data_IF_934620790755
#
_entry.id   IF_934620790755
#
_cell.length_a   1.000
_cell.length_b   1.000
_cell.length_c   1.000
_cell.angle_alpha   90.00
_cell.angle_beta   90.00
_cell.angle_gamma   90.00
#
_symmetry.space_group_name_H-M   'P 1'
#
loop_
_entity.id
_entity.type
_entity.pdbx_description
1 polymer ?
#
# COMPACT_ATOMS: atom_id res chain seq x y z
N UNK A 1 -27.88 -3.13 18.72
CA UNK A 1 -26.79 -3.09 17.49
C UNK A 1 -25.55 -1.89 17.70
N UNK A 2 -24.31 -2.25 17.20
CA UNK A 2 -23.22 -1.40 17.71
C UNK A 2 -22.37 -0.68 16.22
N UNK A 3 -22.44 0.43 16.46
CA UNK A 3 -22.18 1.50 15.10
C UNK A 3 -20.48 1.65 15.21
N UNK A 4 -20.06 2.28 13.97
CA UNK A 4 -18.54 2.31 14.15
C UNK A 4 -18.66 3.34 12.64
N UNK A 5 -17.38 4.12 12.73
CA UNK A 5 -16.68 5.22 12.20
C UNK A 5 -15.74 3.97 11.13
N UNK A 6 -15.12 4.34 9.50
CA UNK A 6 -14.22 3.61 9.33
C UNK A 6 -14.25 4.11 7.83
N UNK A 7 -13.07 4.07 6.99
CA UNK A 7 -12.91 4.73 5.67
C UNK A 7 -13.00 5.83 5.88
N UNK A 8 -12.83 6.71 6.05
CA UNK A 8 -12.97 8.64 5.82
C UNK A 8 -11.79 8.57 5.43
N UNK A 9 -12.24 9.55 4.50
CA UNK A 9 -11.41 10.07 3.42
C UNK A 9 -10.82 9.50 2.28
N UNK A 10 -9.41 9.37 2.18
CA UNK A 10 -8.19 8.48 1.37
C UNK A 10 -8.12 7.46 2.38
N UNK A 11 -8.79 7.12 3.66
CA UNK A 11 -8.19 5.93 4.38
C UNK A 11 -8.84 4.65 4.09
N UNK A 12 -8.00 3.81 3.67
CA UNK A 12 -8.38 2.47 3.02
C UNK A 12 -8.27 2.03 4.73
N UNK A 13 -9.64 0.46 4.48
CA UNK A 13 -9.83 -0.31 5.43
C UNK A 13 -9.32 -1.57 5.26
N UNK A 14 -8.55 -1.81 6.01
CA UNK A 14 -7.27 -3.14 5.92
C UNK A 14 -8.23 -4.44 6.69
N UNK A 15 -7.63 -5.72 6.41
CA UNK A 15 -8.35 -6.87 6.82
C UNK A 15 -7.89 -7.10 8.37
N UNK A 16 -6.88 -6.70 8.87
CA UNK A 16 -6.66 -6.74 10.19
C UNK A 16 -8.03 -5.35 10.95
N UNK A 17 -8.28 -4.19 10.31
CA UNK A 17 -9.13 -3.56 10.95
C UNK A 17 -10.48 -3.82 10.93
N UNK A 18 -10.83 -4.83 9.94
CA UNK A 18 -12.51 -5.72 9.99
C UNK A 18 -12.50 -6.62 11.07
N UNK A 19 -10.65 -7.35 11.21
CA UNK A 19 -11.21 -8.41 12.07
C UNK A 19 -11.36 -7.77 13.92
N UNK A 20 -10.35 -6.88 14.07
CA UNK A 20 -10.65 -5.72 15.17
C UNK A 20 -12.41 -5.46 15.16
N UNK A 21 -12.86 -5.30 14.11
CA UNK A 21 -14.27 -4.79 14.55
C UNK A 21 -15.22 -6.50 14.55
N UNK A 22 -15.04 -7.35 14.17
CA UNK A 22 -15.78 -8.58 14.38
C UNK A 22 -15.01 -9.31 16.37
N UNK A 23 -13.93 -8.93 16.43
CA UNK A 23 -13.48 -8.97 17.87
C UNK A 23 -14.16 -7.89 18.77
N UNK A 24 -14.43 -6.87 18.24
CA UNK A 24 -14.96 -5.94 19.18
C UNK A 24 -16.87 -5.99 19.42
N UNK A 25 -16.85 -7.02 18.69
CA UNK A 25 -18.76 -7.32 18.42
C UNK A 25 -18.83 -8.57 19.45
N UNK A 26 -17.49 -9.41 19.54
CA UNK A 26 -18.00 -10.66 20.33
C UNK A 26 -17.96 -10.25 22.07
N UNK A 27 -17.26 -9.05 22.24
CA UNK A 27 -17.17 -8.88 23.84
C UNK A 27 -18.58 -8.63 24.28
N UNK A 28 -18.57 -8.74 25.69
CA UNK A 28 -19.95 -8.63 26.36
C UNK A 28 -20.24 -7.34 26.44
N UNK A 29 -19.19 -6.83 26.65
CA UNK A 29 -19.81 -4.97 26.55
C UNK A 29 -19.09 -4.31 24.90
N UNK A 30 -19.42 -4.53 24.20
CA UNK A 30 -18.67 -4.06 22.60
C UNK A 30 -18.80 -2.67 22.96
N UNK A 31 -17.51 -1.77 22.72
CA UNK A 31 -17.59 -0.43 22.07
C UNK A 31 -18.64 -0.12 21.30
N UNK A 32 -19.64 0.87 21.49
CA UNK A 32 -20.51 2.02 20.48
C UNK A 32 -20.11 3.06 20.02
N UNK A 33 -20.06 3.39 18.43
CA UNK A 33 -19.71 5.00 18.22
C UNK A 33 -18.32 4.63 17.77
N UNK A 34 -17.95 3.24 17.83
CA UNK A 34 -16.19 3.37 17.81
C UNK A 34 -15.95 3.54 16.18
N UNK A 35 -14.21 4.06 16.07
CA UNK A 35 -13.36 4.36 15.30
C UNK A 35 -12.64 3.16 15.18
N UNK A 36 -12.29 3.00 13.76
CA UNK A 36 -11.03 2.04 13.33
C UNK A 36 -10.22 2.38 12.20
N UNK A 37 -8.90 2.70 12.21
CA UNK A 37 -7.88 3.37 10.95
C UNK A 37 -7.82 4.72 11.35
N UNK A 38 -8.69 5.01 12.19
CA UNK A 38 -8.62 6.53 12.82
C UNK A 38 -8.25 7.23 14.34
N UNK A 39 -7.40 7.64 14.74
CA UNK A 39 -7.23 7.83 16.14
C UNK A 39 -8.18 9.01 17.06
N UNK A 40 -9.04 8.47 17.62
CA UNK A 40 -10.14 9.11 18.49
C UNK A 40 -9.30 9.72 20.12
N UNK A 41 -8.76 10.78 19.97
CA UNK A 41 -8.15 11.30 21.05
C UNK A 41 -9.24 11.65 21.55
N UNK A 42 -10.48 12.22 21.32
CA UNK A 42 -11.27 12.71 22.33
C UNK A 42 -12.13 12.13 23.10
N UNK A 43 -12.69 10.72 22.39
CA UNK A 43 -13.53 10.21 23.13
C UNK A 43 -13.28 8.71 23.22
N UNK A 44 -12.01 8.44 22.58
CA UNK A 44 -11.34 6.90 23.18
C UNK A 44 -11.87 5.70 22.81
N UNK A 45 -13.07 5.92 21.79
CA UNK A 45 -13.47 5.23 20.80
C UNK A 45 -13.07 4.05 19.93
N UNK A 46 -11.54 4.34 19.56
CA UNK A 46 -11.14 3.70 18.82
C UNK A 46 -10.86 2.53 19.04
N UNK A 47 -10.82 1.35 18.08
CA UNK A 47 -10.39 0.17 17.98
C UNK A 47 -8.99 0.13 17.74
N UNK A 48 -8.09 -0.83 18.69
CA UNK A 48 -6.51 -1.24 18.45
C UNK A 48 -6.98 -2.39 17.56
N UNK A 49 -6.19 -2.43 16.53
CA UNK A 49 -6.23 -3.75 15.16
C UNK A 49 -4.32 -3.26 15.23
N UNK A 50 -4.34 -5.15 14.56
CA UNK A 50 -2.80 -5.66 13.90
C UNK A 50 -3.13 -5.62 12.79
N UNK A 51 -2.04 -5.11 12.07
CA UNK A 51 -2.05 -5.20 10.54
C UNK A 51 -1.97 -6.90 10.61
N UNK A 52 -2.41 -7.49 9.38
CA UNK A 52 -1.99 -8.87 8.80
C UNK A 52 -1.94 -9.12 7.29
N UNK A 53 -0.71 -9.75 7.24
CA UNK A 53 -0.89 -10.22 5.47
C UNK A 53 -1.45 -11.34 5.34
N UNK A 54 -2.42 -11.51 4.45
CA UNK A 54 -3.35 -12.75 3.61
C UNK A 54 -2.05 -13.27 2.55
N UNK A 55 -2.25 -14.34 2.86
CA UNK A 55 -1.29 -15.01 2.04
C UNK A 55 -2.18 -15.00 0.30
N UNK A 56 -1.25 -14.62 -1.04
CA UNK A 56 -2.25 -14.57 -1.92
C UNK A 56 -1.11 -15.88 -2.77
N UNK A 57 -1.08 -17.65 -2.91
CA UNK A 57 -0.13 -17.50 -3.79
C UNK A 57 -0.52 -17.12 -5.27
N UNK A 58 0.86 -16.88 -6.02
CA UNK A 58 0.69 -16.72 -7.19
C UNK A 58 0.04 -15.43 -7.75
N UNK A 59 0.07 -14.79 -6.56
CA UNK A 59 -0.38 -12.95 -6.81
C UNK A 59 1.06 -12.19 -6.59
N UNK A 60 1.17 -11.28 -7.78
CA UNK A 60 2.29 -10.52 -7.65
C UNK A 60 1.49 -9.25 -7.19
N UNK A 61 2.41 -8.70 -6.42
CA UNK A 61 1.93 -7.40 -5.93
C UNK A 61 3.28 -6.22 -6.52
N UNK A 62 2.61 -5.57 -6.77
CA UNK A 62 3.51 -4.10 -6.84
C UNK A 62 3.50 -2.71 -6.29
N UNK A 63 4.18 -2.13 -5.82
CA UNK A 63 4.11 -0.91 -5.41
C UNK A 63 5.06 0.21 -6.30
N UNK A 64 4.78 1.18 -7.33
CA UNK A 64 5.75 2.04 -7.91
C UNK A 64 5.05 4.05 -7.22
N UNK A 65 5.80 4.66 -7.22
CA UNK A 65 6.35 5.19 -6.93
C UNK A 65 6.94 6.57 -8.03
N UNK A 66 5.93 7.39 -8.04
CA UNK A 66 5.72 9.04 -9.75
C UNK A 66 5.63 9.94 -9.14
N UNK A 67 6.65 10.68 -9.89
CA UNK A 67 5.89 12.17 -9.60
C UNK A 67 5.01 12.53 -10.77
N UNK A 68 3.72 13.27 -10.08
CA UNK A 68 2.59 13.90 -10.51
C UNK A 68 3.28 14.40 -12.01
N UNK A 69 2.82 14.09 -13.22
CA UNK A 69 3.05 14.49 -14.53
C UNK A 69 4.37 14.16 -15.42
N UNK A 70 5.06 12.97 -14.56
CA UNK A 70 6.16 12.41 -14.95
C UNK A 70 6.07 11.46 -16.24
N UNK A 71 4.46 11.02 -16.17
CA UNK A 71 4.16 9.19 -17.62
C UNK A 71 4.02 8.14 -16.29
N UNK A 72 4.44 8.07 -14.83
CA UNK A 72 4.70 6.77 -14.25
C UNK A 72 3.29 5.99 -14.05
N UNK A 73 2.02 6.74 -14.09
CA UNK A 73 0.94 6.61 -13.97
C UNK A 73 0.15 5.95 -15.58
N UNK A 74 0.79 6.45 -16.44
CA UNK A 74 0.29 6.09 -17.79
C UNK A 74 1.15 4.61 -18.10
N UNK A 75 2.03 4.48 -17.81
CA UNK A 75 2.73 3.50 -18.11
C UNK A 75 2.02 2.40 -17.42
N UNK A 76 2.11 2.37 -15.73
CA UNK A 76 1.53 1.44 -15.01
C UNK A 76 0.17 1.24 -15.40
N UNK A 77 -0.99 2.10 -15.92
CA UNK A 77 -1.69 2.02 -16.40
C UNK A 77 -1.62 0.54 -17.90
N UNK A 78 -0.50 0.95 -18.76
CA UNK A 78 -0.31 0.09 -19.75
C UNK A 78 0.02 -0.90 -19.49
N UNK A 79 0.87 -1.22 -18.77
CA UNK A 79 1.19 -2.40 -18.15
C UNK A 79 0.70 -3.28 -17.50
N UNK A 80 -0.30 -2.89 -16.48
CA UNK A 80 -1.38 -3.83 -15.89
C UNK A 80 -2.36 -4.15 -16.92
N UNK A 81 -2.85 -3.35 -18.13
CA UNK A 81 -3.75 -3.73 -19.02
C UNK A 81 -2.66 -4.76 -20.18
N UNK A 82 -1.59 -4.46 -20.22
CA UNK A 82 -1.15 -5.52 -21.13
C UNK A 82 -1.26 -7.15 -20.14
N UNK A 83 -0.51 -6.83 -19.43
CA UNK A 83 -0.66 -8.09 -18.33
C UNK A 83 -1.89 -8.57 -18.23
N UNK A 84 -3.62 -7.64 -17.93
CA UNK A 84 -4.19 -8.59 -18.16
C UNK A 84 -4.57 -9.12 -19.50
N UNK A 85 -4.66 -8.23 -20.36
CA UNK A 85 -5.62 -8.79 -21.99
C UNK A 85 -4.68 -9.65 -22.55
N UNK A 86 -3.10 -9.44 -22.66
CA UNK A 86 -2.40 -9.93 -23.43
C UNK A 86 -1.60 -11.13 -22.53
N UNK A 87 -1.32 -10.80 -21.41
CA UNK A 87 -0.63 -12.12 -20.27
C UNK A 87 -1.84 -12.79 -20.00
N UNK A 88 -3.37 -12.81 -20.16
CA UNK A 88 -4.34 -13.75 -19.46
C UNK A 88 -4.44 -13.69 -18.11
N UNK A 89 -4.22 -12.85 -17.44
CA UNK A 89 -4.17 -12.98 -16.04
C UNK A 89 -5.24 -11.84 -15.09
N UNK A 90 -5.41 -12.46 -14.48
CA UNK A 90 -6.03 -11.58 -13.79
C UNK A 90 -5.38 -10.18 -13.24
N UNK A 91 -5.89 -9.12 -13.02
CA UNK A 91 -4.98 -7.80 -13.09
C UNK A 91 -5.60 -6.86 -12.02
N UNK A 92 -5.44 -5.68 -11.21
CA UNK A 92 -6.14 -4.93 -10.46
C UNK A 92 -5.12 -3.88 -10.42
N UNK A 93 -5.90 -2.21 -10.68
CA UNK A 93 -4.92 -1.51 -10.18
C UNK A 93 -5.45 -0.38 -9.42
N UNK A 94 -4.75 0.40 -8.89
CA UNK A 94 -5.26 1.57 -8.03
C UNK A 94 -4.37 2.14 -8.05
N UNK A 95 -4.71 4.07 -8.50
CA UNK A 95 -3.95 4.67 -8.12
C UNK A 95 -3.96 5.81 -7.32
N UNK A 96 -3.26 6.10 -6.05
CA UNK A 96 -3.04 7.08 -5.25
C UNK A 96 -2.65 8.37 -5.49
N UNK A 97 -3.22 9.47 -5.20
CA UNK A 97 -2.73 11.16 -5.77
C UNK A 97 -2.58 11.99 -4.86
N UNK A 98 -1.57 12.59 -4.50
CA UNK A 98 -1.55 13.56 -3.32
C UNK A 98 -2.52 14.83 -3.86
N UNK A 99 -2.58 15.69 -3.24
CA UNK A 99 -3.68 16.62 -3.95
C UNK A 99 -3.61 17.79 -4.33
N UNK A 100 -1.39 17.76 -5.14
CA UNK A 100 -1.57 18.54 -5.96
C UNK A 100 -1.36 18.19 -7.26
N UNK A 101 -1.94 19.44 -8.28
CA UNK A 101 -2.10 18.59 -9.74
C UNK A 101 -1.07 18.14 -10.08
N UNK A 102 0.31 18.60 -10.18
CA UNK A 102 1.52 18.60 -10.95
C UNK A 102 2.87 17.80 -9.61
N UNK A 103 3.72 17.51 -9.96
CA UNK A 103 4.53 17.77 -8.91
C UNK A 103 4.29 16.78 -7.52
N UNK A 104 3.00 16.20 -7.23
CA UNK A 104 2.74 15.86 -6.45
C UNK A 104 2.93 14.16 -6.54
N UNK A 105 3.04 13.97 -5.36
CA UNK A 105 3.11 12.28 -5.09
C UNK A 105 2.04 10.89 -5.78
N UNK A 106 2.39 10.62 -6.70
CA UNK A 106 1.57 9.63 -7.01
C UNK A 106 2.17 8.18 -6.67
N UNK A 107 1.00 6.97 -6.18
CA UNK A 107 1.44 5.99 -5.94
C UNK A 107 0.72 4.58 -6.70
N UNK A 108 1.44 3.79 -7.16
CA UNK A 108 0.40 3.03 -7.76
C UNK A 108 0.59 1.58 -7.93
N UNK A 109 -0.74 1.16 -6.88
CA UNK A 109 -0.53 -0.38 -6.02
C UNK A 109 -1.11 -1.42 -7.48
N UNK A 110 -0.77 -2.06 -7.87
CA UNK A 110 -0.90 -3.18 -8.98
C UNK A 110 -1.15 -4.75 -8.26
N UNK A 111 -2.18 -5.22 -8.36
CA UNK A 111 -1.80 -6.76 -8.29
C UNK A 111 -1.94 -7.54 -9.61
N UNK A 112 -1.42 -9.00 -9.73
CA UNK A 112 -1.66 -9.65 -10.93
C UNK A 112 -1.55 -11.06 -10.49
N UNK A 113 -2.44 -11.92 -11.42
CA UNK A 113 -1.78 -13.20 -11.38
C UNK A 113 -2.71 -14.49 -11.84
N UNK A 114 -2.81 -15.53 -11.63
CA UNK A 114 -3.58 -16.37 -12.39
C UNK A 114 -5.12 -17.08 -11.54
N UNK A 115 -5.42 -16.02 -10.56
CA UNK A 115 -6.34 -16.29 -9.89
C UNK A 115 -6.79 -15.14 -9.48
N UNK A 116 -8.32 -15.07 -9.41
CA UNK A 116 -9.25 -13.86 -9.15
C UNK A 116 -8.68 -12.96 -7.70
N UNK A 117 -8.97 -11.80 -8.16
CA UNK A 117 -8.02 -10.50 -7.37
C UNK A 117 -9.22 -10.00 -6.32
N UNK A 118 -9.24 -10.70 -5.03
CA UNK A 118 -10.03 -10.22 -4.32
C UNK A 118 -10.38 -8.96 -3.27
N UNK A 119 -8.81 -8.53 -3.06
CA UNK A 119 -8.04 -7.71 -2.65
C UNK A 119 -8.78 -5.79 -2.36
N UNK A 120 -9.42 -5.28 -1.70
CA UNK A 120 -10.07 -4.38 -2.24
C UNK A 120 -9.29 -3.13 -1.51
N UNK A 121 -8.23 -3.42 -0.74
CA UNK A 121 -7.27 -2.49 0.07
C UNK A 121 -5.71 -2.35 -0.84
N UNK A 122 -5.34 -1.25 -0.42
CA UNK A 122 -3.53 -1.23 -1.10
C UNK A 122 -3.14 -1.86 -0.41
N UNK A 123 -1.84 -2.19 -1.55
CA UNK A 123 -0.68 -2.42 -1.55
C UNK A 123 0.20 -2.56 -0.30
N UNK A 124 -0.07 -2.90 0.72
CA UNK A 124 1.43 -3.38 1.98
C UNK A 124 2.24 -4.04 2.36
N UNK A 125 2.38 -4.72 1.08
CA UNK A 125 3.14 -6.28 1.09
C UNK A 125 3.22 -6.53 -0.39
N UNK A 126 4.48 -5.88 -1.01
CA UNK A 126 4.89 -5.52 -2.60
C UNK A 126 5.95 -6.99 -2.83
N UNK A 127 6.12 -7.69 -3.82
CA UNK A 127 7.18 -8.06 -4.08
C UNK A 127 8.03 -7.69 -5.20
N UNK A 128 7.65 -6.32 -5.60
CA UNK A 128 8.55 -5.11 -6.55
C UNK A 128 7.95 -3.89 -6.08
N UNK A 129 9.06 -3.20 -5.82
CA UNK A 129 8.88 -1.85 -5.60
C UNK A 129 9.81 -0.77 -6.64
N UNK A 130 8.66 0.29 -6.86
CA UNK A 130 9.39 0.88 -7.87
C UNK A 130 9.80 2.53 -7.37
N UNK A 131 10.81 3.23 -7.98
CA UNK A 131 11.21 4.54 -7.47
C UNK A 131 11.65 5.25 -8.25
N UNK A 132 10.53 6.30 -9.41
CA UNK A 132 10.75 6.52 -10.59
C UNK A 132 11.52 8.40 -10.26
N UNK A 133 11.36 8.43 -8.82
CA UNK A 133 11.68 9.75 -8.72
C UNK A 133 13.01 9.64 -7.43
N UNK A 134 13.79 9.95 -7.50
CA UNK A 134 15.13 9.49 -6.86
C UNK A 134 15.16 10.41 -5.82
N UNK A 135 14.54 11.60 -5.21
CA UNK A 135 14.06 12.38 -4.30
C UNK A 135 13.30 11.71 -3.30
N UNK A 136 12.40 10.81 -3.53
CA UNK A 136 11.64 9.91 -2.71
C UNK A 136 12.38 9.01 -1.69
N UNK A 137 13.19 8.33 -2.03
CA UNK A 137 14.11 7.70 -1.15
C UNK A 137 14.85 8.51 0.26
N UNK A 138 14.68 10.15 0.01
CA UNK A 138 15.26 10.86 0.75
C UNK A 138 14.34 11.26 1.89
N UNK A 139 13.07 11.14 1.30
CA UNK A 139 11.73 11.82 1.91
C UNK A 139 11.12 10.35 2.78
N UNK A 140 10.78 9.36 1.96
CA UNK A 140 9.78 8.45 3.00
C UNK A 140 10.71 7.11 2.49
N UNK A 141 10.03 6.10 3.39
CA UNK A 141 10.89 4.73 3.46
C UNK A 141 10.25 4.23 2.68
N UNK A 142 10.45 4.20 1.37
CA UNK A 142 9.99 3.54 -0.10
C UNK A 142 10.21 2.25 0.07
N UNK A 143 11.19 1.34 1.04
CA UNK A 143 10.98 0.30 1.24
C UNK A 143 10.27 -0.94 2.30
N UNK A 144 9.45 0.81 3.24
CA UNK A 144 8.56 -0.35 3.94
C UNK A 144 7.73 -1.53 3.82
N UNK A 145 6.88 -1.29 2.34
CA UNK A 145 5.82 -2.24 2.13
C UNK A 145 6.81 -3.48 1.27
N UNK A 146 7.86 -3.77 1.47
CA UNK A 146 8.84 -4.33 0.32
C UNK A 146 9.14 -5.47 0.84
N UNK A 147 8.64 -6.77 0.63
CA UNK A 147 8.62 -7.84 0.93
C UNK A 147 10.02 -8.52 1.15
N UNK A 148 11.12 -9.64 2.08
CA UNK A 148 11.86 -9.85 2.23
C UNK A 148 12.32 -10.99 0.95
N UNK A 149 13.58 -10.73 0.15
CA UNK A 149 13.70 -11.03 -0.94
C UNK A 149 12.89 -10.53 -2.12
N UNK A 150 12.16 -9.25 -1.89
CA UNK A 150 11.80 -8.80 -3.29
C UNK A 150 12.24 -7.89 -4.10
N UNK A 151 11.95 -7.38 -4.73
CA UNK A 151 12.56 -6.46 -5.97
C UNK A 151 12.59 -4.94 -6.19
N UNK A 152 13.65 -4.25 -5.46
CA UNK A 152 13.72 -2.95 -5.31
C UNK A 152 14.20 -2.51 -6.51
N UNK A 153 13.38 -0.95 -7.42
CA UNK A 153 13.92 -0.64 -8.59
C UNK A 153 14.25 1.02 -8.47
N UNK A 154 15.27 1.53 -8.98
CA UNK A 154 15.18 2.83 -8.27
C UNK A 154 15.75 3.43 -9.92
N UNK A 155 14.96 4.39 -10.12
CA UNK A 155 15.60 5.42 -10.75
C UNK A 155 16.45 6.35 -10.55
N UNK A 156 17.74 6.45 -10.50
CA UNK A 156 18.92 7.48 -10.48
C UNK A 156 19.92 7.80 -11.05
N UNK A 157 20.28 8.78 -11.10
CA UNK A 157 21.86 9.38 -11.30
C UNK A 157 22.99 8.52 -10.39
N UNK A 158 22.84 8.49 -9.95
CA UNK A 158 23.49 7.93 -8.75
C UNK A 158 24.95 6.06 -8.92
N UNK A 159 25.68 6.51 -8.86
CA UNK A 159 26.70 4.84 -8.40
C UNK A 159 26.46 4.34 -8.43
N UNK A 160 26.79 2.82 -8.71
CA UNK A 160 26.14 1.28 -7.50
C UNK A 160 26.96 1.62 -5.74
N UNK A 161 28.39 2.16 -5.65
CA UNK A 161 28.49 2.96 -4.58
C UNK A 161 27.48 3.33 -3.56
N UNK A 162 26.61 4.26 -4.36
CA UNK A 162 25.48 4.85 -3.09
C UNK A 162 24.05 4.30 -3.39
N UNK A 163 23.67 2.85 -4.11
CA UNK A 163 22.54 1.99 -3.79
C UNK A 163 23.31 1.10 -3.20
N UNK A 164 24.18 0.96 -2.30
CA UNK A 164 24.76 -0.59 -1.67
C UNK A 164 24.75 1.21 -0.25
N UNK A 165 24.25 2.27 0.06
CA UNK A 165 24.41 2.71 1.21
C UNK A 165 23.49 1.57 1.90
N UNK A 166 23.60 1.60 3.16
CA UNK A 166 22.60 1.08 4.22
C UNK A 166 21.63 1.66 4.31
N UNK A 167 19.92 0.74 4.41
CA UNK A 167 18.88 1.84 4.45
C UNK A 167 18.99 2.68 6.31
N UNK A 168 18.12 3.77 6.38
CA UNK A 168 18.26 4.21 7.59
C UNK A 168 17.51 3.20 8.65
N UNK A 169 17.05 1.96 8.06
CA UNK A 169 16.90 0.67 9.12
C UNK A 169 17.94 -0.11 9.71
N UNK A 170 19.00 -0.03 8.80
CA UNK A 170 20.44 -0.74 9.31
C UNK A 170 21.03 0.25 10.31
N UNK A 171 20.99 0.89 10.57
CA UNK A 171 21.45 1.82 11.13
C UNK A 171 21.48 1.53 12.44
N UNK A 172 19.83 1.45 12.71
CA UNK A 172 19.58 1.02 14.06
C UNK A 172 19.86 -0.51 14.95
N UNK A 173 20.74 -1.20 14.10
CA UNK A 173 20.99 -2.27 14.67
C UNK A 173 22.32 -2.42 15.13
#
# INVERSE_FOLDING_TARGET
MVGGRYGLSSKDTTPGQIIAVYDNLEKDEPKNNFTIGINDDVTFTSLDYKEIELPHPGQISCKLWGLGGDGTVGANKNAISTIGFVGGKYAQAYFSYDTMKSGGLTQSHLRFGDEPILSTYLVSSADFVAVHAPTYVKKYDTTEDLKEGGTFLLNCPWTCLLYTSPSPRDRTR
#
